data_IF_368203311225
#
_entry.id   IF_368203311225
#
_cell.length_a   1.000
_cell.length_b   1.000
_cell.length_c   1.000
_cell.angle_alpha   90.00
_cell.angle_beta   90.00
_cell.angle_gamma   90.00
#
_symmetry.space_group_name_H-M   'P 1'
#
loop_
_entity.id
_entity.type
_entity.pdbx_description
1 polymer ?
#
# COMPACT_ATOMS: atom_id res chain seq x y z
N UNK A 1 -16.65 -15.86 11.45
CA UNK A 1 -17.38 -16.78 10.38
C UNK A 1 -16.64 -18.11 10.01
N UNK A 2 -15.41 -18.19 9.55
CA UNK A 2 -14.79 -19.31 9.64
C UNK A 2 -13.15 -18.97 10.24
N UNK A 3 -12.74 -20.08 9.77
CA UNK A 3 -11.13 -20.30 10.59
C UNK A 3 -11.15 -19.95 12.12
N UNK A 4 -9.76 -20.50 12.82
CA UNK A 4 -9.45 -19.94 13.59
C UNK A 4 -8.17 -19.26 13.99
N UNK A 5 -8.75 -17.18 14.35
CA UNK A 5 -7.36 -17.01 14.29
C UNK A 5 -6.45 -16.43 15.53
N UNK A 6 -5.34 -16.54 15.12
CA UNK A 6 -4.03 -16.05 16.06
C UNK A 6 -4.51 -14.55 16.66
N UNK A 7 -3.62 -14.43 17.85
CA UNK A 7 -3.14 -12.88 18.09
C UNK A 7 -2.66 -12.22 17.27
N UNK A 8 -2.06 -12.26 16.06
CA UNK A 8 -1.27 -11.41 15.03
C UNK A 8 -2.22 -11.20 13.86
N UNK A 9 -3.70 -12.62 13.94
CA UNK A 9 -4.14 -12.27 12.93
C UNK A 9 -5.40 -11.32 13.42
N UNK A 10 -5.50 -11.06 14.36
CA UNK A 10 -6.85 -10.12 15.06
C UNK A 10 -6.06 -8.72 14.58
N UNK A 11 -4.80 -8.60 15.04
CA UNK A 11 -3.96 -7.34 14.92
C UNK A 11 -4.40 -6.78 13.79
N UNK A 12 -3.54 -7.67 13.12
CA UNK A 12 -3.53 -7.09 11.59
C UNK A 12 -5.03 -6.87 10.38
N UNK A 13 -6.47 -7.71 11.11
CA UNK A 13 -7.67 -7.46 10.78
C UNK A 13 -8.24 -6.51 10.98
N UNK A 14 -8.21 -6.32 12.41
CA UNK A 14 -8.90 -5.08 13.24
C UNK A 14 -8.20 -3.62 12.45
N UNK A 15 -6.99 -3.39 12.80
CA UNK A 15 -6.38 -2.41 11.55
C UNK A 15 -6.56 -2.02 10.57
N UNK A 16 -6.79 -2.90 9.87
CA UNK A 16 -6.89 -3.45 8.27
C UNK A 16 -8.10 -3.17 8.22
N UNK A 17 -9.01 -2.97 8.73
CA UNK A 17 -10.97 -3.10 9.06
C UNK A 17 -11.11 -1.38 8.90
N UNK A 18 -10.09 -1.06 9.85
CA UNK A 18 -10.05 1.03 10.31
C UNK A 18 -10.01 1.49 8.84
N UNK A 19 -8.47 1.02 9.13
CA UNK A 19 -8.10 1.67 7.39
C UNK A 19 -9.13 1.61 6.17
N UNK A 20 -9.53 0.54 5.74
CA UNK A 20 -10.64 0.61 4.53
C UNK A 20 -12.07 1.22 4.67
N UNK A 21 -12.56 1.16 6.08
CA UNK A 21 -13.43 2.05 6.57
C UNK A 21 -13.38 2.98 6.56
N UNK A 22 -11.97 4.24 6.94
CA UNK A 22 -11.99 5.24 6.61
C UNK A 22 -11.43 5.88 5.47
N UNK A 23 -10.92 5.11 4.44
CA UNK A 23 -10.81 4.98 3.33
C UNK A 23 -11.71 5.23 1.94
N UNK A 24 -12.84 4.28 2.65
CA UNK A 24 -14.05 4.75 2.02
C UNK A 24 -14.68 5.96 2.26
N UNK A 25 -14.96 6.40 3.71
CA UNK A 25 -15.41 7.58 3.56
C UNK A 25 -15.19 8.47 3.32
N UNK A 26 -13.65 9.13 3.38
CA UNK A 26 -12.51 9.83 2.67
C UNK A 26 -13.07 9.99 1.33
N UNK A 27 -12.63 9.42 0.36
CA UNK A 27 -12.46 9.36 -0.76
C UNK A 27 -14.11 8.85 -0.97
N UNK A 28 -15.08 8.30 -0.96
CA UNK A 28 -16.22 8.21 -1.50
C UNK A 28 -15.70 6.86 -1.93
N UNK A 29 -14.75 5.96 -2.67
CA UNK A 29 -14.62 5.12 -3.55
C UNK A 29 -14.34 4.14 -2.30
N UNK A 30 -14.66 2.50 -3.38
CA UNK A 30 -14.29 1.47 -2.48
C UNK A 30 -12.97 1.13 -2.36
N UNK A 31 -12.52 0.68 -1.16
CA UNK A 31 -11.11 0.37 -0.51
C UNK A 31 -10.94 -0.49 0.15
N UNK A 32 -9.54 -0.86 0.00
CA UNK A 32 -9.04 -2.04 -0.03
C UNK A 32 -7.62 -2.19 0.56
N UNK A 33 -6.63 -2.75 1.41
CA UNK A 33 -5.72 -3.19 2.03
C UNK A 33 -5.48 -4.83 1.79
N UNK A 34 -3.98 -4.83 1.47
CA UNK A 34 -3.18 -5.86 2.00
C UNK A 34 -2.72 -5.95 3.40
N UNK A 35 -2.76 -6.60 4.18
CA UNK A 35 -1.91 -5.97 5.71
C UNK A 35 -1.58 -6.86 6.03
N UNK A 36 0.37 -7.27 6.81
CA UNK A 36 0.85 -7.92 7.54
C UNK A 36 1.71 -7.27 8.37
N UNK A 37 2.04 -8.03 9.51
CA UNK A 37 2.93 -7.60 10.70
C UNK A 37 2.48 -6.34 11.06
N UNK A 38 1.42 -5.98 11.47
CA UNK A 38 0.55 -5.17 11.90
C UNK A 38 1.04 -3.80 11.05
N UNK A 39 1.36 -3.64 10.13
CA UNK A 39 1.06 -2.63 8.97
C UNK A 39 0.31 -2.74 7.57
N UNK A 40 0.23 -1.98 6.98
CA UNK A 40 -0.64 -2.19 5.23
C UNK A 40 0.61 -2.57 4.32
N UNK A 41 1.16 -3.61 3.96
CA UNK A 41 2.31 -3.71 2.25
C UNK A 41 1.58 -2.70 1.51
N UNK A 42 0.11 -2.59 1.51
CA UNK A 42 -0.30 -1.77 0.55
C UNK A 42 -1.77 -1.53 0.46
N UNK A 43 -2.38 -0.33 0.52
CA UNK A 43 -3.83 -0.43 0.17
C UNK A 43 -4.05 0.83 -0.63
N UNK A 44 -5.44 0.70 -1.71
CA UNK A 44 -6.08 1.33 -2.30
C UNK A 44 -7.31 1.13 -2.65
N UNK A 45 -7.86 2.15 -2.84
CA UNK A 45 -9.33 2.55 -3.84
C UNK A 45 -9.38 2.40 -5.30
N UNK A 46 -10.93 2.18 -5.91
CA UNK A 46 -11.11 1.29 -6.61
C UNK A 46 -11.55 2.21 -8.43
N UNK A 47 -10.23 2.75 -8.23
CA UNK A 47 -9.35 3.81 -9.55
C UNK A 47 -9.87 2.61 -10.84
N UNK A 48 -9.91 3.03 -12.03
CA UNK A 48 -9.67 1.88 -12.77
C UNK A 48 -8.43 1.46 -13.32
N UNK A 49 -7.94 0.47 -13.76
CA UNK A 49 -6.85 -0.24 -13.56
C UNK A 49 -6.41 0.22 -15.61
N UNK A 50 -5.19 0.67 -15.74
CA UNK A 50 -4.86 1.14 -16.97
C UNK A 50 -4.53 -0.35 -17.62
N UNK A 51 -4.16 -0.43 -19.30
CA UNK A 51 -3.99 -1.73 -19.65
C UNK A 51 -2.72 -2.16 -19.06
N UNK A 52 -1.27 -1.31 -18.83
CA UNK A 52 -0.25 -2.38 -18.46
C UNK A 52 -0.84 -2.65 -16.89
N UNK A 53 -1.34 -2.29 -15.89
CA UNK A 53 -1.82 -2.46 -14.79
C UNK A 53 -2.31 -4.17 -14.74
N UNK A 54 -3.30 -4.15 -15.89
CA UNK A 54 -4.28 -5.21 -16.10
C UNK A 54 -2.84 -6.53 -16.47
N UNK A 55 -2.21 -6.48 -17.36
CA UNK A 55 -1.05 -7.31 -17.59
C UNK A 55 -0.27 -7.54 -16.38
N UNK A 56 -0.03 -6.31 -15.72
CA UNK A 56 1.55 -6.40 -14.50
C UNK A 56 0.42 -6.87 -13.28
N UNK A 57 -0.81 -7.14 -12.76
CA UNK A 57 -1.58 -7.77 -11.78
C UNK A 57 -1.96 -9.42 -12.48
N UNK A 58 -1.96 -9.74 -13.69
CA UNK A 58 -2.32 -10.73 -14.35
C UNK A 58 -3.88 -10.55 -13.94
N UNK A 59 -5.04 -9.90 -14.66
CA UNK A 59 -5.98 -9.91 -14.53
C UNK A 59 -6.74 -9.53 -15.95
N UNK A 60 -6.00 -10.18 -16.95
CA UNK A 60 -6.63 -9.78 -18.29
C UNK A 60 -7.94 -10.21 -18.90
N UNK A 61 -8.23 -11.59 -18.11
CA UNK A 61 -9.19 -12.76 -18.27
C UNK A 61 -10.28 -12.13 -17.26
N UNK A 62 -10.35 -11.43 -16.42
CA UNK A 62 -10.85 -10.98 -15.23
C UNK A 62 -12.41 -9.98 -15.29
N UNK A 63 -13.26 -10.22 -14.68
CA UNK A 63 -14.69 -9.15 -14.80
C UNK A 63 -13.93 -8.72 -12.97
N UNK A 64 -14.00 -7.68 -13.05
CA UNK A 64 -14.00 -6.97 -11.58
C UNK A 64 -14.47 -5.84 -11.18
N UNK A 65 -15.18 -6.05 -9.83
CA UNK A 65 -16.01 -5.46 -8.87
C UNK A 65 -15.21 -4.03 -8.21
N UNK A 66 -15.66 -3.07 -7.88
CA UNK A 66 -14.65 -1.85 -7.51
C UNK A 66 -13.96 -2.36 -6.52
N UNK A 67 -14.56 -3.31 -5.57
CA UNK A 67 -14.03 -4.05 -4.27
C UNK A 67 -13.00 -4.92 -5.00
N UNK A 68 -12.77 -5.78 -5.42
CA UNK A 68 -11.78 -6.77 -6.43
C UNK A 68 -10.77 -5.78 -6.96
N UNK A 69 -11.25 -4.26 -7.58
CA UNK A 69 -10.42 -3.90 -8.30
C UNK A 69 -9.31 -2.87 -7.22
N UNK A 70 -10.09 -2.18 -5.93
CA UNK A 70 -9.24 -2.09 -4.62
C UNK A 70 -8.11 -3.08 -4.07
N UNK A 71 -8.74 -4.16 -4.03
CA UNK A 71 -7.34 -5.66 -3.41
C UNK A 71 -6.70 -5.69 -4.39
N UNK A 72 -7.02 -5.59 -5.72
CA UNK A 72 -6.14 -5.81 -6.72
C UNK A 72 -5.06 -4.75 -6.90
N UNK A 73 -5.53 -4.04 -6.74
CA UNK A 73 -4.42 -2.79 -6.44
C UNK A 73 -3.29 -2.63 -5.55
N UNK A 74 -4.35 -2.97 -4.18
CA UNK A 74 -3.71 -2.91 -2.72
C UNK A 74 -2.86 -3.73 -2.40
N UNK A 75 -2.91 -5.33 -2.96
CA UNK A 75 -2.01 -6.18 -3.15
C UNK A 75 -1.09 -6.07 -4.32
N UNK A 76 -1.17 -5.65 -5.49
CA UNK A 76 0.07 -5.11 -6.52
C UNK A 76 0.88 -4.08 -6.16
N UNK A 77 0.71 -3.34 -5.10
CA UNK A 77 1.52 -2.56 -4.64
C UNK A 77 2.71 -2.94 -4.22
N UNK A 78 3.10 -3.94 -3.74
CA UNK A 78 4.20 -4.93 -3.11
C UNK A 78 3.59 -6.42 -2.86
N UNK A 79 3.89 -6.93 -4.22
CA UNK A 79 3.06 -8.22 -4.25
C UNK A 79 3.84 -9.22 -3.43
N UNK A 80 5.56 -8.66 -3.26
CA UNK A 80 6.63 -9.70 -2.31
C UNK A 80 5.90 -10.00 -0.65
N UNK A 81 6.03 -8.47 -0.40
CA UNK A 81 5.14 -8.63 1.46
C UNK A 81 3.86 -8.57 1.38
N UNK A 82 2.94 -9.03 0.55
CA UNK A 82 1.30 -9.21 0.39
C UNK A 82 1.52 -10.74 0.42
N UNK A 83 2.68 -11.23 0.19
CA UNK A 83 2.72 -12.96 0.40
C UNK A 83 2.29 -13.34 2.16
N UNK A 84 1.03 -13.82 2.09
CA UNK A 84 0.49 -14.25 3.17
C UNK A 84 -0.19 -13.30 3.98
N UNK A 85 -1.16 -12.21 3.22
CA UNK A 85 -1.17 -11.13 4.21
C UNK A 85 -2.41 -11.77 4.65
N UNK A 86 -3.27 -10.91 5.26
CA UNK A 86 -5.12 -10.36 5.72
C UNK A 86 -5.51 -9.26 5.21
N UNK A 87 -6.29 -9.57 4.28
CA UNK A 87 -6.87 -8.93 3.33
C UNK A 87 -8.10 -7.74 4.16
N UNK A 88 -8.47 -6.78 4.05
CA UNK A 88 -9.48 -6.01 4.10
C UNK A 88 -10.48 -5.30 2.81
N UNK A 89 -11.90 -5.20 2.84
CA UNK A 89 -12.36 -4.68 2.22
C UNK A 89 -13.10 -3.62 2.31
N UNK A 90 -13.69 -2.46 2.15
CA UNK A 90 -14.69 -1.65 2.36
C UNK A 90 -16.38 -2.12 2.42
N UNK A 91 -16.15 -2.85 1.37
CA UNK A 91 -17.74 -3.16 0.56
C UNK A 91 -17.90 -4.62 1.15
N UNK A 92 -19.45 -5.04 0.93
CA UNK A 92 -19.92 -6.84 0.83
C UNK A 92 -18.71 -7.17 -0.28
N UNK A 93 -18.00 -8.41 0.27
CA UNK A 93 -17.31 -9.16 -0.56
C UNK A 93 -18.08 -10.05 -1.20
N UNK A 94 -17.94 -10.08 -2.55
CA UNK A 94 -18.94 -10.73 -4.27
C UNK A 94 -17.74 -11.53 -4.45
N UNK A 95 -18.62 -12.05 -5.58
CA UNK A 95 -17.77 -13.61 -6.27
C UNK A 95 -16.68 -13.23 -6.95
N UNK A 96 -16.39 -12.04 -7.62
CA UNK A 96 -15.17 -11.68 -8.45
C UNK A 96 -13.63 -11.59 -7.43
N UNK A 97 -14.11 -10.83 -6.16
CA UNK A 97 -13.78 -10.92 -5.19
C UNK A 97 -12.61 -11.99 -4.68
N UNK A 98 -14.03 -12.80 -4.34
CA UNK A 98 -13.37 -14.07 -3.84
C UNK A 98 -13.05 -14.76 -4.72
N UNK A 99 -12.96 -14.95 -5.98
CA UNK A 99 -12.19 -16.02 -7.18
C UNK A 99 -10.81 -15.16 -6.65
N UNK A 100 -10.40 -14.12 -7.01
CA UNK A 100 -9.21 -13.53 -7.14
C UNK A 100 -8.54 -13.67 -5.72
N UNK A 101 -8.73 -13.93 -4.48
CA UNK A 101 -8.54 -13.88 -3.61
C UNK A 101 -8.05 -15.62 -3.04
N UNK A 102 -9.41 -16.66 -3.50
CA UNK A 102 -8.88 -17.88 -4.09
C UNK A 102 -7.72 -17.96 -4.69
N UNK A 103 -6.90 -17.46 -5.53
CA UNK A 103 -6.16 -17.28 -6.01
C UNK A 103 -4.68 -17.23 -6.13
N UNK A 104 -4.28 -16.41 -4.59
CA UNK A 104 -3.37 -15.94 -3.91
C UNK A 104 -3.41 -16.73 -3.10
N UNK A 105 -2.17 -16.40 -2.08
CA UNK A 105 -1.73 -16.91 -0.86
C UNK A 105 -2.30 -15.19 0.14
N UNK A 106 -2.62 -16.20 0.99
CA UNK A 106 -3.53 -14.62 2.24
C UNK A 106 -3.90 -15.42 3.16
N UNK A 107 -3.91 -15.40 4.26
CA UNK A 107 -4.14 -15.54 5.58
C UNK A 107 -5.85 -15.72 5.74
N UNK A 108 -6.02 -14.36 6.11
CA UNK A 108 -7.57 -14.01 6.15
C UNK A 108 -8.13 -12.57 5.35
N UNK A 109 -9.64 -12.83 5.18
CA UNK A 109 -10.04 -11.31 5.26
C UNK A 109 -11.29 -11.01 6.31
N UNK A 110 -11.19 -9.73 6.42
CA UNK A 110 -11.81 -8.93 6.96
C UNK A 110 -13.04 -8.08 6.09
N UNK A 111 -14.48 -7.84 6.14
CA UNK A 111 -15.16 -7.06 5.34
C UNK A 111 -16.71 -6.85 5.88
N UNK A 112 -17.59 -5.68 5.75
CA UNK A 112 -18.88 -5.41 6.70
C UNK A 112 -19.92 -6.54 6.45
N UNK A 113 -19.29 -7.69 5.41
CA UNK A 113 -20.38 -8.89 4.73
C UNK A 113 -19.84 -9.36 3.70
N UNK A 114 -20.14 -10.87 3.58
CA UNK A 114 -20.14 -11.50 2.34
C UNK A 114 -21.41 -11.99 1.49
N UNK A 115 -21.23 -11.94 0.33
CA UNK A 115 -22.24 -12.81 -0.75
C UNK A 115 -22.39 -14.30 -0.39
N UNK A 116 -23.20 -15.30 -0.30
CA UNK A 116 -23.42 -16.68 0.45
C UNK A 116 -22.77 -17.31 -0.58
N UNK A 117 -22.44 -17.40 -1.69
CA UNK A 117 -21.68 -17.70 -3.20
C UNK A 117 -20.21 -17.14 -2.93
N UNK A 118 -19.18 -16.35 -2.45
CA UNK A 118 -18.44 -15.79 -2.05
C UNK A 118 -17.82 -16.35 -1.17
N UNK A 119 -18.44 -16.10 0.55
CA UNK A 119 -18.32 -16.78 1.50
C UNK A 119 -18.05 -18.14 1.25
N UNK A 120 -18.89 -19.67 0.41
CA UNK A 120 -18.63 -20.73 -0.01
C UNK A 120 -17.46 -21.04 -0.50
N UNK A 121 -17.14 -20.12 -1.63
CA UNK A 121 -15.60 -19.91 -1.99
C UNK A 121 -14.29 -19.83 -1.05
N UNK A 122 -15.02 -18.56 0.17
CA UNK A 122 -13.69 -17.81 0.91
C UNK A 122 -13.47 -19.69 1.56
N UNK A 123 -14.55 -20.25 2.50
CA UNK A 123 -14.20 -20.86 3.19
C UNK A 123 -13.88 -22.23 2.66
N UNK A 124 -13.68 -22.84 1.31
CA UNK A 124 -13.56 -23.91 1.11
C UNK A 124 -11.71 -23.32 0.27
N UNK A 125 -11.01 -22.01 0.82
CA UNK A 125 -9.91 -21.69 0.29
C UNK A 125 -9.05 -22.70 1.46
N UNK A 126 -7.77 -22.99 1.44
CA UNK A 126 -6.85 -23.71 2.45
C UNK A 126 -7.40 -25.15 3.27
N UNK A 127 -8.09 -25.63 2.17
CA UNK A 127 -8.90 -26.60 3.03
C UNK A 127 -9.99 -26.33 4.03
N UNK A 128 -10.40 -25.56 3.74
CA UNK A 128 -11.17 -24.94 4.93
C UNK A 128 -10.94 -24.13 6.49
N UNK A 129 -9.19 -23.99 6.36
CA UNK A 129 -8.88 -23.17 7.49
C UNK A 129 -8.84 -21.73 7.07
N UNK A 130 -8.63 -21.32 5.75
CA UNK A 130 -8.91 -19.65 5.87
C UNK A 130 -9.68 -18.48 6.59
N UNK A 131 -9.48 -17.61 7.44
CA UNK A 131 -9.84 -16.87 8.20
C UNK A 131 -10.71 -15.92 7.54
N UNK A 132 -12.11 -15.29 7.87
CA UNK A 132 -13.21 -14.85 7.18
C UNK A 132 -13.86 -13.98 8.32
N UNK A 133 -13.76 -12.70 8.87
CA UNK A 133 -14.25 -11.85 9.51
C UNK A 133 -15.10 -11.41 9.22
N UNK A 134 -16.60 -10.91 10.00
CA UNK A 134 -17.49 -9.90 9.40
C UNK A 134 -16.89 -8.76 10.46
N UNK A 135 -16.97 -7.63 9.83
CA UNK A 135 -16.59 -6.52 10.74
C UNK A 135 -18.18 -5.87 11.15
N UNK A 136 -18.31 -5.63 12.38
CA UNK A 136 -19.55 -4.96 13.24
C UNK A 136 -19.32 -3.35 12.34
N UNK A 137 -19.84 -2.83 11.69
CA UNK A 137 -19.97 -1.63 11.01
C UNK A 137 -20.88 -0.48 11.79
N UNK A 138 -21.07 -0.64 12.63
CA UNK A 138 -21.87 -0.41 13.65
C UNK A 138 -20.97 0.47 15.07
N UNK A 139 -19.53 -0.65 15.16
CA UNK A 139 -19.00 -0.39 16.34
C UNK A 139 -17.88 1.30 16.25
N UNK A 140 -18.10 1.65 17.60
CA UNK A 140 -17.21 3.41 17.63
C UNK A 140 -16.19 2.58 18.79
N UNK A 141 -15.43 3.38 18.09
CA UNK A 141 -13.78 2.90 19.15
C UNK A 141 -14.20 3.45 20.34
N UNK A 142 -14.12 3.53 21.40
CA UNK A 142 -13.50 3.90 22.54
C UNK A 142 -12.84 5.06 22.81
N UNK A 143 -13.25 6.65 23.38
CA UNK A 143 -12.37 7.94 23.15
C UNK A 143 -10.84 7.33 24.05
N UNK A 144 -10.44 6.36 24.80
CA UNK A 144 -9.35 6.32 25.28
C UNK A 144 -8.75 4.56 24.69
N UNK A 145 -7.86 4.50 24.46
CA UNK A 145 -7.03 3.13 24.51
C UNK A 145 -6.05 2.87 25.36
N UNK A 146 -6.14 1.64 26.03
CA UNK A 146 -5.17 1.29 26.96
C UNK A 146 -4.79 -0.38 26.17
N UNK A 147 -2.85 -0.19 27.18
CA UNK A 147 -1.89 -1.31 27.04
C UNK A 147 -1.34 -1.40 28.09
N UNK A 148 -1.30 -2.69 28.28
CA UNK A 148 -0.69 -3.24 29.11
C UNK A 148 1.05 -3.36 28.86
N UNK A 149 1.85 -3.46 29.43
CA UNK A 149 3.27 -3.14 28.97
C UNK A 149 3.82 -3.37 30.37
N UNK A 150 4.92 -4.89 30.41
CA UNK A 150 5.62 -5.06 31.80
C UNK A 150 4.65 -5.15 32.81
N UNK A 151 3.64 -5.30 33.26
CA UNK A 151 2.97 -4.87 34.57
C UNK A 151 2.28 -3.14 34.66
N UNK A 152 2.13 -2.64 33.90
CA UNK A 152 1.96 -1.26 33.45
C UNK A 152 0.79 -1.40 32.56
N UNK A 153 -0.31 -0.63 33.17
CA UNK A 153 -1.50 -0.25 32.29
C UNK A 153 -1.09 1.32 31.46
N UNK A 154 -0.81 1.26 30.71
CA UNK A 154 -0.24 2.44 29.71
C UNK A 154 -2.05 3.42 28.97
N UNK A 155 -2.20 4.29 29.58
CA UNK A 155 -3.75 5.16 28.71
C UNK A 155 -3.25 6.38 28.31
N UNK A 156 -4.14 6.16 27.02
CA UNK A 156 -3.95 7.29 26.40
C UNK A 156 -5.30 7.60 25.69
N UNK A 157 -5.24 9.24 25.16
CA UNK A 157 -6.21 9.47 24.35
C UNK A 157 -6.47 8.51 23.04
N UNK A 158 -6.97 7.64 21.94
CA UNK A 158 -7.07 7.30 21.09
C UNK A 158 -7.22 8.40 19.77
N UNK A 159 -6.10 7.90 19.00
CA UNK A 159 -6.50 8.97 17.31
C UNK A 159 -7.80 8.46 16.58
N UNK A 160 -9.04 8.91 17.46
CA UNK A 160 -10.07 8.79 16.31
C UNK A 160 -10.20 10.32 15.43
N UNK A 161 -9.44 10.73 15.22
CA UNK A 161 -9.26 12.21 14.08
C UNK A 161 -9.81 11.03 12.79
N UNK A 162 -10.86 11.83 12.02
CA UNK A 162 -11.46 11.14 10.57
C UNK A 162 -10.63 11.99 9.67
N UNK A 163 -9.71 11.70 9.28
CA UNK A 163 -8.84 12.34 7.84
C UNK A 163 -10.06 12.82 6.98
N UNK A 164 -9.87 14.00 6.54
CA UNK A 164 -10.65 14.85 5.62
C UNK A 164 -10.03 15.89 4.78
N UNK A 165 -10.79 16.17 4.00
CA UNK A 165 -10.21 17.44 2.53
C UNK A 165 -10.07 18.73 3.63
N UNK A 166 -10.70 18.76 4.44
CA UNK A 166 -10.16 19.90 5.61
C UNK A 166 -8.62 19.87 6.10
N UNK A 167 -8.44 18.62 6.40
CA UNK A 167 -7.11 18.43 6.95
C UNK A 167 -5.84 18.68 5.66
N UNK A 168 -6.26 19.01 4.56
CA UNK A 168 -5.69 19.34 3.45
C UNK A 168 -5.54 20.73 3.07
N UNK A 169 -6.06 22.02 4.16
CA UNK A 169 -6.63 23.01 3.90
C UNK A 169 -5.30 24.48 3.83
N UNK A 170 -3.97 23.68 4.75
CA UNK A 170 -2.95 24.80 5.04
C UNK A 170 -2.11 24.06 3.95
N UNK A 171 -2.11 24.84 2.17
CA UNK A 171 -1.15 24.56 1.10
C UNK A 171 -0.10 26.02 1.11
N UNK A 172 1.02 25.23 2.09
CA UNK A 172 2.73 26.24 2.34
C UNK A 172 2.74 26.54 1.04
N UNK A 173 2.76 25.88 0.08
CA UNK A 173 3.29 26.45 -1.74
C UNK A 173 2.61 25.64 -2.57
N UNK A 174 2.40 25.57 -3.66
CA UNK A 174 1.88 25.03 -4.74
C UNK A 174 0.61 24.70 -4.97
N UNK A 175 0.16 23.92 -5.81
CA UNK A 175 -1.35 23.50 -5.48
C UNK A 175 -1.96 22.44 -5.72
N UNK A 176 -3.02 21.87 -5.70
CA UNK A 176 -3.05 20.47 -5.44
C UNK A 176 -4.84 20.47 -6.12
N UNK A 177 -4.27 19.29 -7.08
CA UNK A 177 -5.33 18.69 -8.32
C UNK A 177 -6.93 17.66 -7.17
N UNK A 178 -7.45 17.31 -7.97
CA UNK A 178 -8.55 16.03 -7.29
C UNK A 178 -7.85 15.14 -6.88
N UNK A 179 -7.05 14.58 -8.19
CA UNK A 179 -6.01 13.04 -8.28
C UNK A 179 -5.72 13.18 -6.70
N UNK A 180 -4.35 14.54 -6.63
CA UNK A 180 -3.38 14.44 -5.86
C UNK A 180 -4.35 14.41 -4.10
N UNK A 181 -5.38 15.40 -3.92
CA UNK A 181 -6.22 14.95 -3.07
C UNK A 181 -6.66 13.83 -2.55
N UNK A 182 -6.92 13.19 -3.82
CA UNK A 182 -7.34 11.80 -3.32
C UNK A 182 -6.43 11.05 -2.53
N UNK A 183 -5.13 10.70 -3.44
CA UNK A 183 -4.08 10.34 -2.80
C UNK A 183 -3.29 10.63 -1.63
N UNK A 184 -3.45 11.77 -1.39
CA UNK A 184 -3.18 12.50 -0.43
C UNK A 184 -3.85 11.83 1.30
N UNK A 185 -5.32 12.15 0.54
CA UNK A 185 -6.38 11.56 1.89
C UNK A 185 -6.06 10.10 2.22
N UNK A 186 -5.68 8.89 1.07
CA UNK A 186 -5.56 7.45 1.04
C UNK A 186 -4.05 7.68 1.89
N UNK A 187 -3.04 8.42 1.40
CA UNK A 187 -1.91 7.92 2.04
C UNK A 187 -1.77 8.22 3.96
N UNK A 188 -2.16 9.58 4.09
CA UNK A 188 -2.31 9.79 5.23
C UNK A 188 -3.08 8.50 5.79
N UNK A 189 -4.36 8.41 5.57
CA UNK A 189 -4.96 6.82 6.28
C UNK A 189 -4.52 5.77 6.41
N UNK A 190 -3.44 5.86 5.14
CA UNK A 190 -2.93 4.28 5.22
C UNK A 190 -1.44 4.66 6.11
N UNK A 191 -1.11 5.41 6.32
CA UNK A 191 0.21 6.10 7.35
C UNK A 191 -0.16 5.93 8.75
N UNK A 192 -1.40 6.58 9.54
CA UNK A 192 -2.42 6.56 10.66
C UNK A 192 -2.09 4.67 11.20
N UNK A 193 -1.77 3.51 10.01
CA UNK A 193 -2.43 2.23 10.76
C UNK A 193 -1.24 1.65 10.41
N UNK A 194 0.35 2.97 10.21
CA UNK A 194 1.87 1.96 9.70
C UNK A 194 2.28 2.44 11.12
N UNK A 195 3.43 1.22 11.51
CA UNK A 195 3.98 1.87 12.39
C UNK A 195 4.96 2.80 12.42
N UNK A 196 5.38 3.54 13.42
CA UNK A 196 6.10 4.47 13.27
C UNK A 196 7.63 4.61 13.14
N UNK A 197 8.82 5.34 12.99
CA UNK A 197 8.31 6.40 11.47
C UNK A 197 7.70 5.51 10.04
N UNK A 198 6.62 6.33 9.85
CA UNK A 198 5.98 5.90 8.58
C UNK A 198 6.17 6.91 7.34
N UNK A 199 6.18 6.45 6.28
CA UNK A 199 6.48 7.14 4.92
C UNK A 199 5.57 6.59 3.50
N UNK A 200 4.65 6.98 2.92
CA UNK A 200 3.45 6.52 1.81
C UNK A 200 4.02 7.45 0.84
N UNK A 201 4.55 6.75 -0.35
CA UNK A 201 4.21 7.30 -1.58
C UNK A 201 3.07 6.61 -2.34
N UNK A 202 2.39 7.42 -2.76
CA UNK A 202 0.81 7.06 -3.24
C UNK A 202 0.60 7.76 -4.87
N UNK A 203 0.32 6.45 -5.84
CA UNK A 203 -0.31 7.45 -7.12
C UNK A 203 -1.53 6.61 -7.96
N UNK A 204 -2.42 7.77 -8.54
CA UNK A 204 -3.52 6.83 -8.98
C UNK A 204 -4.45 6.25 -8.36
N UNK A 205 -4.61 6.78 -6.70
CA UNK A 205 -5.52 6.06 -5.94
C UNK A 205 -4.95 4.63 -5.35
N UNK A 206 -3.32 4.50 -5.18
CA UNK A 206 -3.05 3.67 -5.20
C UNK A 206 -1.02 3.72 -4.18
N UNK A 207 -1.34 3.05 -2.45
CA UNK A 207 0.05 3.10 -2.07
C UNK A 207 0.68 2.32 -3.24
N UNK A 208 1.74 3.54 -3.78
CA UNK A 208 2.82 2.66 -4.34
C UNK A 208 4.29 2.28 -3.64
N UNK A 209 4.69 2.59 -2.34
CA UNK A 209 5.75 2.45 -1.56
C UNK A 209 5.28 2.65 -0.17
N UNK A 210 5.66 1.77 0.92
CA UNK A 210 5.18 2.13 2.30
C UNK A 210 6.87 1.62 3.06
N UNK A 211 7.09 2.62 3.66
CA UNK A 211 8.02 2.46 4.50
C UNK A 211 7.72 2.71 6.32
N UNK A 212 8.41 1.56 7.04
CA UNK A 212 7.37 1.45 8.15
C UNK A 212 8.29 0.88 9.38
N UNK A 213 8.27 1.79 10.71
CA UNK A 213 9.32 1.21 11.53
C UNK A 213 10.52 1.73 11.78
N UNK A 214 11.16 2.11 11.10
CA UNK A 214 12.23 3.03 10.70
C UNK A 214 12.67 4.23 12.02
N UNK A 215 14.06 3.91 12.84
CA UNK A 215 14.10 4.97 13.46
C UNK A 215 14.47 6.48 12.47
N UNK A 216 14.99 6.70 11.89
CA UNK A 216 14.73 7.80 10.57
C UNK A 216 13.96 7.74 9.49
N UNK A 217 13.83 9.01 9.91
CA UNK A 217 12.64 9.24 8.79
C UNK A 217 13.34 9.52 7.45
N UNK A 218 14.17 10.39 6.90
CA UNK A 218 15.17 9.64 5.59
C UNK A 218 15.66 8.39 5.33
N UNK A 219 15.68 7.36 6.27
CA UNK A 219 15.36 6.15 5.69
C UNK A 219 14.26 5.34 5.54
N UNK A 220 13.29 6.27 5.92
CA UNK A 220 11.86 5.37 5.67
C UNK A 220 11.13 5.97 4.26
N UNK A 221 12.13 7.49 4.05
CA UNK A 221 11.18 7.75 2.58
C UNK A 221 12.13 7.46 1.69
N UNK A 222 13.49 7.10 2.11
CA UNK A 222 14.59 5.67 0.95
C UNK A 222 13.48 4.27 0.58
N UNK A 223 13.21 3.73 1.95
CA UNK A 223 12.86 2.50 1.86
C UNK A 223 11.31 1.97 0.72
N UNK A 224 10.37 3.68 1.09
CA UNK A 224 9.28 3.94 0.48
C UNK A 224 9.22 3.96 -1.02
N UNK A 225 10.72 5.18 -0.94
CA UNK A 225 11.27 5.49 -2.30
C UNK A 225 11.45 4.14 -3.43
N UNK A 226 12.41 3.54 -3.21
CA UNK A 226 13.04 2.01 -3.55
C UNK A 226 11.59 1.22 -3.83
N UNK A 227 10.47 0.92 -3.02
CA UNK A 227 9.21 0.30 -3.51
C UNK A 227 8.15 0.63 -4.30
N UNK A 228 8.38 2.29 -4.16
CA UNK A 228 7.71 2.45 -5.56
C UNK A 228 8.24 3.01 -6.62
N UNK A 229 9.57 2.59 -6.83
CA UNK A 229 10.40 1.97 -8.18
C UNK A 229 10.46 0.93 -8.36
N UNK A 230 9.90 0.00 -7.87
CA UNK A 230 9.91 -1.53 -7.94
C UNK A 230 8.41 -1.86 -8.12
N UNK A 231 7.59 -0.93 -8.04
CA UNK A 231 6.19 -1.13 -8.30
C UNK A 231 5.90 -0.13 -10.10
N UNK A 232 6.37 1.01 -10.40
CA UNK A 232 6.75 1.63 -11.32
C UNK A 232 7.30 0.57 -12.36
N UNK A 233 8.92 -0.13 -12.33
CA UNK A 233 9.19 -1.03 -13.00
C UNK A 233 8.33 -2.44 -13.50
N UNK A 234 7.34 -2.50 -12.65
CA UNK A 234 6.28 -3.78 -12.94
C UNK A 234 5.44 -3.30 -14.32
N UNK A 235 5.39 -2.19 -14.66
CA UNK A 235 5.06 -1.31 -15.81
C UNK A 235 5.89 -1.75 -17.08
N UNK A 236 7.37 -1.51 -16.69
CA UNK A 236 8.02 -1.24 -17.61
C UNK A 236 8.12 -2.57 -18.76
N UNK A 237 8.33 -2.36 -20.12
CA UNK A 237 7.48 -3.41 -21.53
C UNK A 237 8.38 -4.21 -21.25
N UNK A 238 9.77 -4.26 -20.82
CA UNK A 238 10.53 -5.93 -20.68
C UNK A 238 10.28 -6.56 -19.72
N UNK A 239 9.67 -6.11 -18.51
CA UNK A 239 9.07 -6.64 -17.40
C UNK A 239 7.87 -7.24 -17.91
N UNK A 240 6.93 -6.63 -18.41
CA UNK A 240 5.54 -6.91 -19.30
C UNK A 240 5.75 -7.86 -20.35
N UNK A 241 6.59 -8.01 -20.22
CA UNK A 241 7.36 -9.22 -21.46
C UNK A 241 8.13 -10.64 -21.46
N UNK A 242 8.18 -10.65 -20.16
CA UNK A 242 8.45 -11.81 -19.54
C UNK A 242 7.50 -12.85 -19.67
N UNK A 243 7.98 -13.89 -20.51
CA UNK A 243 7.14 -15.36 -20.65
C UNK A 243 7.33 -16.53 -19.75
N UNK A 244 6.46 -16.60 -18.76
CA UNK A 244 6.82 -17.74 -17.95
C UNK A 244 6.15 -19.13 -18.62
N UNK A 245 6.99 -20.41 -18.22
CA UNK A 245 6.46 -21.57 -18.29
C UNK A 245 5.28 -22.35 -17.87
N UNK A 246 4.23 -22.70 -18.61
CA UNK A 246 3.08 -22.71 -17.91
C UNK A 246 2.98 -23.82 -16.80
N UNK A 247 3.74 -24.10 -16.29
CA UNK A 247 3.99 -24.99 -15.11
C UNK A 247 3.69 -23.83 -13.85
N UNK A 248 4.82 -22.70 -14.24
CA UNK A 248 4.95 -22.07 -13.09
C UNK A 248 3.96 -21.31 -11.94
N UNK A 249 3.60 -21.94 -10.54
CA UNK A 249 2.74 -21.06 -9.97
C UNK A 249 2.62 -19.60 -10.12
N UNK A 250 1.95 -18.91 -10.00
CA UNK A 250 1.42 -17.56 -10.22
C UNK A 250 2.66 -16.53 -8.67
N UNK A 251 2.58 -17.53 -7.82
CA UNK A 251 4.06 -16.63 -6.81
C UNK A 251 5.02 -17.11 -7.33
N UNK A 252 5.68 -18.01 -7.85
CA UNK A 252 6.78 -17.93 -8.80
C UNK A 252 7.25 -17.01 -9.87
N UNK A 253 5.92 -16.68 -10.29
CA UNK A 253 6.24 -16.17 -11.59
C UNK A 253 6.24 -14.20 -11.02
N UNK A 254 5.61 -14.12 -9.82
CA UNK A 254 5.76 -13.24 -8.99
C UNK A 254 6.81 -12.43 -8.29
N UNK A 255 7.71 -13.13 -7.62
CA UNK A 255 9.16 -13.40 -7.25
C UNK A 255 10.15 -13.54 -8.60
N UNK A 256 9.63 -14.01 -9.55
CA UNK A 256 10.77 -14.39 -10.58
C UNK A 256 10.61 -12.35 -11.24
N UNK A 257 9.65 -11.96 -11.38
CA UNK A 257 9.36 -10.81 -11.29
C UNK A 257 10.16 -9.60 -10.93
N UNK A 258 10.19 -9.61 -9.98
CA UNK A 258 10.67 -9.01 -8.57
C UNK A 258 11.64 -8.88 -8.93
N UNK A 259 12.61 -10.00 -8.82
CA UNK A 259 14.35 -10.67 -8.85
C UNK A 259 14.70 -9.99 -10.40
N UNK A 260 14.25 -10.25 -10.90
CA UNK A 260 14.50 -9.18 -12.77
C UNK A 260 14.14 -7.99 -12.29
N UNK A 261 13.52 -7.57 -11.72
CA UNK A 261 13.48 -6.20 -11.67
C UNK A 261 14.43 -5.52 -10.16
N UNK A 262 14.97 -6.08 -9.38
CA UNK A 262 16.05 -5.78 -8.38
C UNK A 262 16.92 -6.01 -9.15
N UNK A 263 17.60 -6.92 -9.89
CA UNK A 263 18.67 -7.16 -10.81
C UNK A 263 19.99 -7.18 -10.28
N UNK A 264 20.10 -7.34 -8.31
CA UNK A 264 21.06 -7.81 -8.26
C UNK A 264 20.59 -9.80 -7.31
N UNK A 265 20.76 -10.21 -8.14
CA UNK A 265 20.90 -11.58 -8.37
C UNK A 265 21.90 -12.46 -7.42
N UNK A 266 21.89 -13.14 -6.67
CA UNK A 266 22.52 -14.48 -6.17
C UNK A 266 22.82 -15.21 -7.49
N UNK A 267 23.59 -16.30 -7.68
CA UNK A 267 23.80 -17.45 -8.20
C UNK A 267 22.57 -18.32 -8.36
N UNK A 268 21.76 -18.46 -6.89
CA UNK A 268 20.72 -19.46 -6.86
C UNK A 268 19.13 -18.61 -7.25
N UNK A 269 19.23 -17.47 -7.19
CA UNK A 269 18.00 -16.81 -7.88
C UNK A 269 18.22 -16.11 -9.65
N UNK A 270 19.22 -16.37 -9.72
CA UNK A 270 19.40 -16.44 -11.35
C UNK A 270 18.96 -17.56 -12.27
N UNK A 271 19.49 -19.04 -11.29
CA UNK A 271 19.54 -20.13 -12.01
C UNK A 271 17.66 -20.34 -11.38
N UNK A 272 16.70 -19.63 -10.69
CA UNK A 272 15.28 -19.91 -10.66
C UNK A 272 14.74 -19.05 -11.79
N UNK A 273 15.03 -17.90 -11.91
CA UNK A 273 14.72 -17.13 -12.71
C UNK A 273 14.60 -17.58 -14.11
N UNK A 274 15.76 -17.83 -14.67
CA UNK A 274 15.99 -18.72 -15.70
C UNK A 274 15.21 -20.17 -15.98
N UNK A 275 15.00 -20.49 -15.20
CA UNK A 275 14.11 -22.01 -14.88
C UNK A 275 12.38 -21.64 -15.10
N UNK A 276 12.14 -20.71 -14.51
CA UNK A 276 10.74 -20.14 -14.50
C UNK A 276 10.56 -19.71 -15.95
N UNK A 277 11.63 -19.06 -16.44
CA UNK A 277 11.37 -18.86 -17.90
C UNK A 277 10.92 -19.36 -18.98
N UNK A 278 10.64 -19.22 -20.18
CA UNK A 278 9.97 -20.33 -21.56
C UNK A 278 11.18 -20.02 -22.18
N UNK A 279 11.60 -18.70 -22.16
CA UNK A 279 12.56 -18.16 -23.25
C UNK A 279 13.94 -17.47 -22.57
N UNK A 280 15.27 -17.38 -22.87
CA UNK A 280 15.73 -16.66 -22.34
C UNK A 280 15.83 -14.88 -22.37
N UNK A 281 15.88 -14.57 -21.33
CA UNK A 281 15.58 -13.11 -21.33
C UNK A 281 16.46 -11.99 -21.34
N UNK A 282 16.45 -10.65 -21.69
CA UNK A 282 17.33 -9.38 -21.94
C UNK A 282 17.27 -9.15 -20.50
N UNK A 283 18.54 -8.64 -19.86
CA UNK A 283 18.62 -7.89 -18.56
C UNK A 283 17.98 -6.49 -18.34
N UNK A 284 17.10 -6.22 -17.50
CA UNK A 284 17.14 -4.66 -17.38
C UNK A 284 18.29 -3.75 -17.15
N UNK A 285 18.94 -3.26 -17.94
CA UNK A 285 19.73 -2.33 -17.25
C UNK A 285 19.65 -1.07 -16.94
N UNK A 286 20.83 -0.38 -16.08
CA UNK A 286 20.42 0.53 -15.26
C UNK A 286 20.26 1.61 -16.37
N UNK A 287 20.57 2.17 -17.16
CA UNK A 287 19.34 3.55 -18.28
C UNK A 287 18.38 3.14 -18.12
N UNK A 288 17.90 1.82 -19.08
CA UNK A 288 16.93 1.66 -19.17
C UNK A 288 15.77 1.73 -18.06
N UNK A 289 16.38 1.65 -16.61
CA UNK A 289 15.76 1.67 -15.32
C UNK A 289 15.63 2.91 -15.14
N UNK A 290 16.65 3.88 -15.44
CA UNK A 290 16.70 5.44 -14.93
C UNK A 290 15.44 6.12 -16.22
N UNK A 291 15.81 5.78 -17.09
CA UNK A 291 14.91 6.71 -18.37
C UNK A 291 13.27 6.19 -17.97
N UNK A 292 13.25 4.90 -17.35
CA UNK A 292 11.71 4.39 -17.28
C UNK A 292 11.21 5.30 -16.00
N UNK A 293 11.89 5.23 -14.57
CA UNK A 293 11.29 5.85 -13.10
C UNK A 293 11.64 7.37 -13.53
N UNK A 294 12.28 8.25 -14.53
CA UNK A 294 12.31 9.40 -14.82
C UNK A 294 11.08 9.99 -15.70
N UNK A 295 9.86 9.00 -16.36
CA UNK A 295 8.66 9.55 -16.47
C UNK A 295 7.74 9.69 -15.57
N UNK A 296 7.81 9.24 -14.15
CA UNK A 296 7.28 9.26 -13.31
C UNK A 296 6.81 10.08 -12.60
N UNK A 297 5.93 11.16 -12.59
CA UNK A 297 5.93 12.38 -11.94
C UNK A 297 3.75 12.18 -11.46
N UNK A 298 4.09 13.22 -10.51
CA UNK A 298 2.72 13.60 -9.69
C UNK A 298 1.70 13.01 -8.47
N UNK A 299 3.44 12.33 -7.85
CA UNK A 299 3.43 11.24 -7.22
C UNK A 299 3.47 12.24 -6.06
N UNK A 300 2.18 11.84 -4.74
CA UNK A 300 2.00 12.18 -3.49
C UNK A 300 2.76 11.59 -2.69
N UNK A 301 3.59 12.26 -1.65
CA UNK A 301 4.17 11.30 -0.58
C UNK A 301 3.72 12.19 0.64
N UNK A 302 3.12 11.40 2.00
CA UNK A 302 2.41 11.69 2.76
C UNK A 302 3.79 10.94 4.53
N UNK A 303 3.59 11.73 5.59
CA UNK A 303 4.45 11.43 6.72
C UNK A 303 3.64 11.05 7.60
N UNK A 304 4.29 10.19 8.72
CA UNK A 304 3.33 10.44 10.29
C UNK A 304 3.53 11.37 11.34
N UNK A 305 4.68 12.20 10.86
CA UNK A 305 5.32 13.06 11.23
C UNK A 305 6.10 14.20 10.85
N UNK A 306 6.56 15.65 11.41
CA UNK A 306 6.91 16.47 10.77
C UNK A 306 8.40 15.88 10.10
N UNK A 307 8.17 16.67 8.67
CA UNK A 307 9.90 16.12 7.82
C UNK A 307 10.74 17.37 8.94
N UNK A 308 12.11 16.55 9.40
CA UNK A 308 13.27 16.97 9.75
C UNK A 308 13.92 17.96 8.95
N UNK A 309 14.58 17.39 7.79
CA UNK A 309 15.49 18.08 7.17
C UNK A 309 14.97 17.92 5.90
N UNK A 310 15.19 18.73 5.05
CA UNK A 310 15.11 18.72 3.21
C UNK A 310 15.84 17.75 3.04
N UNK A 311 16.58 17.01 3.24
CA UNK A 311 17.09 15.91 2.33
C UNK A 311 16.00 14.10 1.95
N UNK A 312 14.91 15.12 2.87
CA UNK A 312 14.00 13.78 2.93
C UNK A 312 13.39 14.49 1.47
N UNK A 313 12.86 15.96 1.21
CA UNK A 313 12.21 16.32 -0.12
C UNK A 313 13.33 16.07 -1.18
N UNK A 314 14.54 15.86 -1.17
CA UNK A 314 15.84 15.45 -2.06
C UNK A 314 15.24 14.58 -2.51
N UNK A 315 15.16 13.28 -1.40
CA UNK A 315 14.91 11.91 -2.09
C UNK A 315 13.24 11.50 -2.27
N UNK A 316 12.64 12.04 -1.99
CA UNK A 316 11.29 11.65 -2.54
C UNK A 316 11.12 13.03 -3.78
N UNK A 317 12.04 13.38 -4.25
CA UNK A 317 11.88 13.86 -5.63
C UNK A 317 12.79 12.92 -6.51
N UNK A 318 13.89 11.98 -6.38
CA UNK A 318 14.08 11.40 -7.27
C UNK A 318 13.26 10.21 -7.69
N UNK A 319 11.54 9.70 -6.80
CA UNK A 319 11.13 8.93 -7.14
C UNK A 319 9.61 9.66 -7.92
N UNK A 320 9.72 11.13 -8.37
CA UNK A 320 8.50 11.73 -8.89
C UNK A 320 7.66 12.37 -7.88
N UNK A 321 7.98 12.61 -6.73
CA UNK A 321 7.11 13.56 -5.88
C UNK A 321 6.87 14.70 -6.50
N UNK A 322 5.54 15.08 -6.49
CA UNK A 322 5.36 16.55 -6.93
C UNK A 322 4.03 16.74 -5.83
N UNK A 323 3.55 16.14 -4.70
CA UNK A 323 2.94 16.98 -3.51
C UNK A 323 3.32 15.82 -1.98
N UNK A 324 3.54 16.90 -1.42
CA UNK A 324 3.57 17.00 -0.23
C UNK A 324 2.95 16.52 1.23
N UNK A 325 2.40 16.50 2.33
CA UNK A 325 1.70 15.99 3.00
C UNK A 325 2.56 15.92 4.66
N UNK A 326 2.77 16.67 5.24
CA UNK A 326 2.84 16.39 6.76
C UNK A 326 2.52 17.41 8.29
N UNK A 327 2.79 17.06 9.02
CA UNK A 327 2.32 17.84 10.04
C UNK A 327 3.03 19.49 10.64
N UNK A 328 4.42 19.52 9.45
CA UNK A 328 4.85 20.45 10.00
C UNK A 328 5.01 21.02 11.29
N UNK A 329 5.97 21.82 11.29
CA UNK A 329 6.38 22.49 12.95
C UNK A 329 7.71 21.81 13.11
N UNK A 330 8.58 21.60 11.88
CA UNK A 330 10.08 21.76 12.12
C UNK A 330 10.64 22.05 12.81
N UNK A 331 11.77 22.17 13.63
CA UNK A 331 12.62 23.56 13.81
C UNK A 331 13.17 24.30 12.50
N UNK A 332 13.37 23.08 11.33
CA UNK A 332 13.85 23.32 10.14
C UNK A 332 12.82 23.60 8.77
N UNK A 333 11.44 24.14 9.29
CA UNK A 333 10.44 23.82 8.48
C UNK A 333 10.86 25.11 7.07
N UNK A 334 11.96 25.94 7.11
CA UNK A 334 12.04 27.17 6.34
C UNK A 334 12.62 26.36 4.72
N UNK A 335 14.01 25.34 5.91
CA UNK A 335 14.60 24.38 4.47
C UNK A 335 13.57 23.38 3.75
N UNK A 336 13.12 23.31 4.37
CA UNK A 336 11.81 21.86 4.12
C UNK A 336 10.43 22.76 3.07
N UNK A 337 10.36 23.49 3.55
CA UNK A 337 9.61 24.94 2.85
C UNK A 337 10.11 25.11 1.14
N UNK A 338 11.49 25.54 1.10
CA UNK A 338 12.43 26.02 0.16
C UNK A 338 12.54 24.94 -0.46
N UNK A 339 13.27 23.75 -0.12
CA UNK A 339 13.26 22.54 -0.97
C UNK A 339 12.26 22.27 -1.52
N UNK A 340 10.96 21.97 -1.29
CA UNK A 340 9.49 22.05 -2.10
C UNK A 340 9.59 22.60 -3.26
N UNK A 341 9.67 24.22 -3.02
CA UNK A 341 9.17 25.24 -3.61
C UNK A 341 10.56 25.53 -4.97
N UNK A 342 11.80 24.94 -5.00
CA UNK A 342 12.95 24.94 -5.29
C UNK A 342 12.54 23.55 -6.65
N UNK A 343 12.08 22.64 -6.38
CA UNK A 343 11.64 21.38 -6.99
C UNK A 343 10.31 21.51 -7.54
N UNK A 344 9.26 22.56 -7.32
CA UNK A 344 8.16 22.64 -7.94
C UNK A 344 6.81 21.58 -7.06
N UNK A 345 7.13 21.55 -6.20
CA UNK A 345 6.20 20.52 -5.33
C UNK A 345 5.20 21.21 -4.60
N UNK A 346 4.18 21.27 -4.36
CA UNK A 346 2.90 21.16 -3.36
C UNK A 346 3.44 21.10 -2.11
N UNK A 347 3.06 21.69 -0.81
CA UNK A 347 3.50 21.06 -0.22
C UNK A 347 2.23 21.87 1.01
N UNK A 348 1.58 20.31 1.84
CA UNK A 348 0.05 20.98 2.68
C UNK A 348 1.30 20.75 4.02
N UNK A 349 0.53 21.63 5.21
CA UNK A 349 0.46 21.10 6.32
C UNK A 349 -0.16 21.09 7.10
N UNK A 350 -0.79 19.31 7.33
CA UNK A 350 -1.51 18.85 8.28
C UNK A 350 -2.08 19.14 9.70
N UNK A 351 -0.95 19.61 10.11
CA UNK A 351 -1.06 19.91 11.69
C UNK A 351 -1.41 18.33 12.49
N UNK A 352 -1.58 17.56 11.71
CA UNK A 352 -1.76 15.94 11.71
C UNK A 352 -0.68 15.31 13.11
N UNK A 353 -0.18 14.31 13.97
CA UNK A 353 0.44 13.60 14.43
C UNK A 353 0.01 11.87 14.04
N UNK A 354 0.12 11.48 13.01
CA UNK A 354 -0.32 9.66 13.35
C UNK A 354 0.28 8.52 12.98
N UNK A 355 1.42 8.99 14.57
CA UNK A 355 1.69 8.21 15.24
C UNK A 355 1.43 6.82 15.73
N UNK A 356 1.66 5.47 15.05
CA UNK A 356 1.43 4.14 15.25
C UNK A 356 2.54 3.67 15.65
N UNK A 357 1.84 3.28 17.34
CA UNK A 357 2.84 2.16 17.91
C UNK A 357 2.14 0.95 18.86
#
# INVERSE_FOLDING_TARGET
MNGTPSFINFLDALNAWQLVREARVATGLAAATSFKHVSPAGAAVAEPLTPELVKAYEVESKELTPGAVAYVRARGADPKCSFGDFAAISEVVDVPTAEFLKGVVSDGIIAPGFNARALKILKSKRQGSFIVMEADTAFISPARERRELFGMELVQDRNNHQVTKADLGDIVCGTLTPESIRDLLLGLIAIKYTQSNSVGYVFGGQMIGIGAGQQSRVDCTKLAGVKADVWRLHTHPKVLGLRFKVKVKRQDRINARISYIEGDLSPHEERSLREALDSPYDPLRDDERRDWLKRMSGVSLVTDGFIPFRDNIEQAYKHGVSYVAEPGGSVRETDVVDACRGYGMALVHTHLRLFHH
#
